data_IF_477578688037
#
_entry.id   IF_477578688037
#
_cell.length_a   1.000
_cell.length_b   1.000
_cell.length_c   1.000
_cell.angle_alpha   90.00
_cell.angle_beta   90.00
_cell.angle_gamma   90.00
#
_symmetry.space_group_name_H-M   'P 1'
#
loop_
_entity.id
_entity.type
_entity.pdbx_description
1 polymer ?
#
# COMPACT_ATOMS: atom_id res chain seq x y z
N UNK A 1 -39.73 -11.71 53.94
CA UNK A 1 -38.36 -11.48 54.13
C UNK A 1 -37.36 -12.69 53.39
N UNK A 2 -36.25 -12.19 53.14
CA UNK A 2 -35.27 -13.14 52.15
C UNK A 2 -34.09 -13.69 52.66
N UNK A 3 -34.13 -15.02 52.13
CA UNK A 3 -32.85 -15.99 52.00
C UNK A 3 -32.31 -16.29 53.01
N UNK A 4 -31.38 -17.57 53.11
CA UNK A 4 -30.80 -17.97 53.89
C UNK A 4 -29.07 -18.07 52.84
N UNK A 5 -28.18 -17.31 53.35
CA UNK A 5 -26.99 -17.56 52.56
C UNK A 5 -26.53 -18.61 52.64
N UNK A 6 -25.77 -19.31 50.90
CA UNK A 6 -25.29 -20.40 50.48
C UNK A 6 -23.82 -20.08 50.06
N UNK A 7 -22.93 -20.64 50.40
CA UNK A 7 -21.25 -20.72 50.41
C UNK A 7 -21.04 -21.45 48.67
N UNK A 8 -19.88 -20.58 48.25
CA UNK A 8 -19.92 -21.15 47.20
C UNK A 8 -18.66 -22.25 47.45
N UNK A 9 -18.88 -23.40 46.59
CA UNK A 9 -17.82 -24.44 46.89
C UNK A 9 -17.34 -24.66 45.51
N UNK A 10 -16.13 -23.79 45.10
CA UNK A 10 -15.21 -23.75 44.18
C UNK A 10 -14.43 -25.58 43.89
N UNK A 11 -14.95 -26.26 42.82
CA UNK A 11 -14.14 -27.77 42.66
C UNK A 11 -13.24 -27.48 41.65
N UNK A 12 -12.14 -27.60 42.06
CA UNK A 12 -11.48 -27.58 41.40
C UNK A 12 -11.14 -28.92 40.29
N UNK A 13 -10.91 -28.67 38.88
CA UNK A 13 -10.58 -29.13 37.62
C UNK A 13 -9.70 -29.57 37.91
N UNK A 14 -9.47 -31.25 37.84
CA UNK A 14 -7.69 -31.68 37.56
C UNK A 14 -7.44 -31.32 36.14
N UNK A 15 -6.57 -30.72 35.26
CA UNK A 15 -5.79 -30.47 33.70
C UNK A 15 -5.25 -31.98 33.65
N UNK A 16 -6.11 -32.90 32.33
CA UNK A 16 -5.57 -33.54 32.02
C UNK A 16 -4.18 -33.71 31.21
N UNK A 17 -3.07 -34.28 31.60
CA UNK A 17 -2.29 -33.99 30.42
C UNK A 17 -2.64 -34.50 28.55
N UNK A 18 -2.89 -33.90 28.14
CA UNK A 18 -3.10 -34.12 26.66
C UNK A 18 -1.48 -34.62 26.21
N UNK A 19 -1.46 -35.94 25.58
CA UNK A 19 -0.68 -36.98 24.82
C UNK A 19 -0.03 -35.36 23.49
N UNK A 20 1.59 -35.36 24.28
CA UNK A 20 2.35 -35.18 23.11
C UNK A 20 2.00 -35.95 21.89
N UNK A 21 1.50 -35.41 20.86
CA UNK A 21 1.62 -36.09 19.26
C UNK A 21 3.32 -35.62 19.18
N UNK A 22 3.84 -37.51 19.06
CA UNK A 22 4.83 -37.14 18.64
C UNK A 22 5.51 -36.28 16.79
N UNK A 23 5.50 -35.19 16.73
CA UNK A 23 5.78 -34.81 15.42
C UNK A 23 7.60 -35.81 15.32
N UNK A 24 7.21 -36.74 14.53
CA UNK A 24 8.61 -37.44 13.63
C UNK A 24 8.86 -36.47 12.83
N UNK A 25 9.83 -35.41 12.85
CA UNK A 25 10.48 -34.41 12.02
C UNK A 25 11.51 -35.14 11.01
N UNK A 26 11.16 -35.93 10.60
CA UNK A 26 12.05 -36.39 9.62
C UNK A 26 13.47 -35.89 9.12
N UNK A 27 14.19 -35.75 10.42
CA UNK A 27 16.33 -35.09 10.08
C UNK A 27 16.52 -36.14 8.63
N UNK A 28 15.53 -35.34 7.57
CA UNK A 28 16.31 -35.99 6.24
C UNK A 28 17.82 -34.70 6.19
N UNK A 29 19.15 -35.42 6.52
CA UNK A 29 20.04 -35.04 6.10
C UNK A 29 20.13 -34.53 4.37
N UNK A 30 19.98 -32.95 4.70
CA UNK A 30 20.63 -32.38 3.51
C UNK A 30 21.75 -31.76 3.69
N UNK A 31 23.13 -32.69 3.56
CA UNK A 31 24.36 -32.26 3.65
C UNK A 31 24.53 -30.65 3.32
N UNK A 32 24.62 -30.14 4.11
CA UNK A 32 24.96 -28.72 4.15
C UNK A 32 26.60 -28.47 2.89
N UNK A 33 26.28 -28.34 1.90
CA UNK A 33 28.05 -28.59 1.22
C UNK A 33 28.16 -27.08 1.42
N UNK A 34 29.12 -26.73 2.61
CA UNK A 34 29.67 -25.57 2.40
C UNK A 34 30.71 -25.53 1.13
N UNK A 35 30.26 -24.93 -0.06
CA UNK A 35 31.36 -24.67 -0.81
C UNK A 35 31.68 -23.13 -0.54
N UNK A 36 32.35 -23.52 0.06
CA UNK A 36 33.57 -22.02 0.16
C UNK A 36 33.77 -21.59 -1.03
N UNK A 37 33.80 -20.45 -1.87
CA UNK A 37 34.22 -20.18 -3.13
C UNK A 37 34.78 -18.47 -2.69
N UNK A 38 36.22 -18.79 -2.28
CA UNK A 38 36.90 -17.53 -1.96
C UNK A 38 37.79 -17.63 -3.12
N UNK A 39 38.29 -16.20 -3.80
CA UNK A 39 38.91 -15.88 -4.60
C UNK A 39 38.97 -15.82 -6.35
N UNK A 40 38.61 -14.42 -6.51
CA UNK A 40 39.43 -13.80 -8.14
C UNK A 40 39.47 -14.66 -9.10
N UNK A 41 38.41 -13.07 -9.74
CA UNK A 41 38.59 -12.90 -11.43
C UNK A 41 38.26 -11.80 -11.73
N UNK A 42 39.35 -10.62 -11.62
CA UNK A 42 39.01 -9.15 -12.41
C UNK A 42 38.11 -9.31 -13.58
N UNK A 43 38.02 -8.79 -14.16
CA UNK A 43 37.58 -8.66 -15.68
C UNK A 43 36.47 -7.98 -15.88
N UNK A 44 36.84 -6.46 -16.21
CA UNK A 44 37.03 -5.74 -17.55
C UNK A 44 35.66 -5.45 -17.73
N UNK A 45 34.73 -3.97 -17.56
CA UNK A 45 34.34 -3.76 -18.69
C UNK A 45 34.20 -3.83 -20.06
N UNK A 46 33.07 -3.99 -20.90
CA UNK A 46 32.61 -4.29 -22.48
C UNK A 46 31.43 -4.13 -21.90
N UNK A 47 30.00 -2.99 -22.41
CA UNK A 47 30.70 -2.04 -23.13
C UNK A 47 29.94 -2.77 -24.68
N UNK A 48 28.87 -3.66 -24.85
CA UNK A 48 28.03 -3.95 -25.89
C UNK A 48 27.72 -2.87 -26.65
N UNK A 49 28.64 -2.52 -27.55
CA UNK A 49 27.87 -2.51 -28.90
C UNK A 49 27.67 -3.00 -29.63
N UNK A 50 26.52 -3.60 -30.62
CA UNK A 50 26.40 -4.48 -31.59
C UNK A 50 25.24 -3.84 -32.43
N UNK A 51 25.21 -2.94 -33.76
CA UNK A 51 25.65 -3.72 -34.65
C UNK A 51 24.41 -3.68 -35.32
N UNK A 52 23.82 -2.59 -35.87
CA UNK A 52 22.93 -2.90 -36.97
C UNK A 52 23.49 -1.84 -38.18
N UNK A 53 24.47 -2.27 -39.10
CA UNK A 53 24.39 -1.44 -40.25
C UNK A 53 23.80 -2.00 -41.09
N UNK A 54 23.06 -1.32 -42.19
CA UNK A 54 22.15 -1.30 -43.32
C UNK A 54 21.83 -0.07 -44.02
N UNK A 55 22.77 0.51 -44.86
CA UNK A 55 22.17 0.94 -46.23
C UNK A 55 22.69 2.65 -46.14
N UNK A 56 23.35 3.47 -46.44
CA UNK A 56 23.49 4.69 -46.97
C UNK A 56 22.23 4.53 -48.66
N UNK A 57 22.11 5.64 -49.32
CA UNK A 57 22.46 7.15 -49.40
C UNK A 57 20.28 7.79 -50.17
N UNK A 58 21.38 9.02 -49.88
CA UNK A 58 20.29 9.87 -51.27
C UNK A 58 19.66 10.91 -50.29
N UNK A 59 20.20 12.03 -50.30
CA UNK A 59 19.49 13.95 -50.55
C UNK A 59 19.02 14.04 -51.56
N UNK A 60 18.26 14.96 -51.54
CA UNK A 60 17.35 15.67 -51.95
C UNK A 60 16.73 17.47 -51.67
N UNK A 61 17.20 18.46 -52.05
CA UNK A 61 16.87 19.40 -51.58
C UNK A 61 15.45 20.19 -52.13
N UNK A 62 14.99 20.73 -51.50
CA UNK A 62 14.30 22.15 -51.56
C UNK A 62 13.11 22.42 -51.25
N UNK A 63 13.00 24.15 -50.37
CA UNK A 63 11.75 24.25 -50.07
C UNK A 63 10.89 24.57 -51.24
N UNK A 64 9.40 24.54 -50.96
CA UNK A 64 8.40 25.22 -51.51
C UNK A 64 6.86 24.49 -51.10
N UNK A 65 5.87 25.47 -50.35
CA UNK A 65 4.36 25.52 -50.92
C UNK A 65 3.83 25.05 -50.05
N UNK A 66 3.18 26.19 -49.09
CA UNK A 66 1.88 25.82 -48.84
C UNK A 66 0.71 25.53 -49.82
N UNK A 67 -0.31 24.93 -49.78
CA UNK A 67 -1.45 24.64 -49.87
C UNK A 67 -2.35 24.18 -49.72
N UNK A 68 -3.66 24.45 -48.81
CA UNK A 68 -4.46 23.94 -48.15
C UNK A 68 -5.39 22.28 -48.91
N UNK A 69 -6.30 21.44 -48.55
CA UNK A 69 -8.06 22.12 -48.43
C UNK A 69 -8.68 21.26 -47.11
N UNK A 70 -8.93 22.09 -47.02
CA UNK A 70 -10.48 21.95 -45.69
C UNK A 70 -11.48 20.48 -46.30
N UNK A 71 -11.99 20.08 -45.54
CA UNK A 71 -12.68 18.92 -46.02
C UNK A 71 -14.00 18.76 -44.90
N UNK A 72 -15.05 18.79 -44.63
CA UNK A 72 -16.05 19.13 -44.50
C UNK A 72 -17.06 17.77 -42.80
N UNK A 73 -17.76 18.81 -42.10
CA UNK A 73 -18.63 18.25 -41.06
C UNK A 73 -19.29 16.47 -41.82
N UNK A 74 -18.89 15.60 -41.09
CA UNK A 74 -20.16 14.75 -41.21
C UNK A 74 -20.14 13.32 -39.35
N UNK A 75 -21.20 14.29 -38.79
CA UNK A 75 -21.56 13.40 -37.96
C UNK A 75 -22.06 12.27 -37.27
N UNK A 76 -21.70 11.43 -37.24
CA UNK A 76 -22.39 10.38 -36.75
C UNK A 76 -23.58 10.50 -35.38
N UNK A 77 -24.45 10.60 -35.33
CA UNK A 77 -25.50 10.33 -34.05
C UNK A 77 -25.05 9.26 -33.47
N UNK A 78 -24.51 9.20 -32.67
CA UNK A 78 -24.52 8.16 -31.56
C UNK A 78 -25.44 8.00 -30.51
N UNK A 79 -26.89 7.77 -30.69
CA UNK A 79 -27.52 7.06 -29.90
C UNK A 79 -26.61 6.17 -28.88
N UNK A 80 -26.31 5.95 -28.17
CA UNK A 80 -26.20 5.14 -26.47
C UNK A 80 -26.32 5.02 -25.76
N UNK A 81 -27.14 4.87 -25.23
CA UNK A 81 -27.82 5.56 -23.83
C UNK A 81 -26.43 5.47 -22.44
N UNK A 82 -27.14 6.19 -21.84
CA UNK A 82 -25.86 6.67 -20.50
C UNK A 82 -26.91 5.26 -19.90
N UNK A 83 -26.29 3.77 -19.71
CA UNK A 83 -26.43 3.70 -18.55
C UNK A 83 -25.69 4.29 -17.39
N UNK A 84 -26.87 4.61 -16.53
CA UNK A 84 -26.33 5.56 -15.06
C UNK A 84 -25.52 4.39 -14.78
N UNK A 85 -24.30 4.65 -15.03
CA UNK A 85 -22.95 3.63 -14.28
C UNK A 85 -23.45 4.91 -12.50
N UNK A 86 -24.60 3.63 -11.61
CA UNK A 86 -24.74 3.43 -10.10
C UNK A 86 -23.41 3.96 -9.47
N UNK A 87 -22.06 4.53 -9.94
CA UNK A 87 -21.21 4.74 -8.68
C UNK A 87 -21.77 4.69 -7.31
N UNK A 88 -22.50 3.70 -6.83
CA UNK A 88 -22.33 3.65 -5.67
C UNK A 88 -21.12 4.17 -4.80
N UNK A 89 -21.67 5.01 -4.56
CA UNK A 89 -20.81 6.10 -3.83
C UNK A 89 -20.79 5.66 -2.41
N UNK A 90 -19.88 4.89 -2.45
CA UNK A 90 -19.69 4.09 -0.86
C UNK A 90 -19.40 5.02 0.44
N UNK A 91 -20.33 6.08 0.91
CA UNK A 91 -20.10 6.81 1.62
C UNK A 91 -19.26 5.79 2.85
N UNK A 92 -18.25 6.29 2.44
CA UNK A 92 -16.88 6.14 3.40
C UNK A 92 -16.97 6.51 4.30
N UNK A 93 -17.83 6.64 5.54
CA UNK A 93 -17.09 7.23 6.92
C UNK A 93 -16.33 5.90 7.70
N UNK A 94 -16.08 5.26 7.71
CA UNK A 94 -15.27 4.29 8.23
C UNK A 94 -13.56 3.79 6.81
N UNK A 95 -12.82 3.53 7.67
CA UNK A 95 -11.98 2.94 6.73
C UNK A 95 -11.92 1.20 6.50
N UNK A 96 -13.02 0.86 7.38
CA UNK A 96 -13.47 -0.89 6.56
C UNK A 96 -14.27 -0.87 5.62
N UNK A 97 -14.94 0.41 4.68
CA UNK A 97 -15.49 0.64 3.12
C UNK A 97 -14.42 0.59 2.68
N UNK A 98 -13.07 -0.01 2.78
CA UNK A 98 -12.08 0.31 1.21
C UNK A 98 -12.00 1.58 0.57
N UNK A 99 -11.25 2.37 1.75
CA UNK A 99 -11.30 4.27 1.08
C UNK A 99 -9.68 4.62 0.49
N UNK A 100 -8.97 3.31 0.06
CA UNK A 100 -7.61 3.42 -0.50
C UNK A 100 -7.61 2.70 -1.83
N UNK A 101 -6.90 3.49 -2.89
CA UNK A 101 -6.40 1.94 -3.41
C UNK A 101 -5.30 1.69 -3.38
N UNK A 102 -4.89 0.26 -4.34
CA UNK A 102 -3.85 -0.36 -4.39
C UNK A 102 -2.48 0.49 -4.45
N UNK A 103 -2.60 0.73 -5.58
CA UNK A 103 -1.89 1.88 -6.37
C UNK A 103 -1.52 2.77 -5.51
N UNK A 104 -2.28 3.37 -4.86
CA UNK A 104 -1.94 4.56 -3.80
C UNK A 104 -0.70 4.02 -2.55
N UNK A 105 -1.09 2.47 -2.05
CA UNK A 105 -0.73 2.46 -1.12
C UNK A 105 0.92 1.83 -1.43
N UNK A 106 1.36 1.29 -2.91
CA UNK A 106 1.78 0.99 -3.41
C UNK A 106 2.66 2.56 -3.67
N UNK A 107 2.78 3.62 -4.20
CA UNK A 107 3.16 4.85 -3.93
C UNK A 107 3.76 5.32 -2.68
N UNK A 108 2.80 4.83 -1.56
CA UNK A 108 2.43 5.19 -0.22
C UNK A 108 3.99 4.53 0.25
N UNK A 109 4.46 3.15 -0.09
CA UNK A 109 5.38 2.05 0.39
C UNK A 109 6.91 2.65 0.02
N UNK A 110 6.54 3.21 -1.17
CA UNK A 110 7.92 3.90 -1.93
C UNK A 110 8.38 5.20 -1.31
N UNK A 111 7.24 5.97 -0.49
CA UNK A 111 7.85 7.01 0.12
C UNK A 111 7.99 6.98 1.53
N UNK A 112 7.33 5.70 2.23
CA UNK A 112 8.02 5.82 3.32
C UNK A 112 9.09 4.95 3.16
N UNK A 113 9.77 3.98 2.26
CA UNK A 113 11.17 3.85 2.65
C UNK A 113 11.77 4.55 2.22
N UNK A 114 12.01 5.85 1.30
CA UNK A 114 12.83 7.23 1.39
C UNK A 114 12.63 8.22 2.32
N UNK A 115 11.30 8.35 3.16
CA UNK A 115 11.69 9.70 3.81
C UNK A 115 11.32 8.94 5.48
N UNK A 116 10.89 8.04 5.58
CA UNK A 116 10.72 7.78 7.02
C UNK A 116 11.37 6.05 7.69
N UNK A 117 11.72 5.12 6.44
CA UNK A 117 12.48 4.09 6.95
C UNK A 117 13.50 3.91 7.82
N UNK A 118 14.07 5.41 7.75
CA UNK A 118 15.09 5.63 8.20
C UNK A 118 15.34 5.10 9.57
N UNK A 119 14.44 5.99 10.25
CA UNK A 119 14.07 6.20 11.55
C UNK A 119 13.12 4.96 11.98
N UNK A 120 11.75 5.00 10.98
CA UNK A 120 10.66 3.81 11.21
C UNK A 120 10.88 2.54 11.05
N UNK A 121 10.30 1.15 11.74
CA UNK A 121 10.05 0.02 11.26
C UNK A 121 8.61 0.07 10.42
N UNK A 122 8.20 -0.01 9.82
CA UNK A 122 6.68 -0.08 9.38
C UNK A 122 5.69 -1.04 10.36
N UNK A 123 6.75 -1.94 10.46
CA UNK A 123 5.33 -3.60 11.59
C UNK A 123 5.19 -2.83 12.77
N UNK A 124 6.03 -1.59 13.15
CA UNK A 124 6.08 -1.01 14.40
C UNK A 124 4.37 0.00 13.99
N UNK A 125 4.40 0.68 13.19
CA UNK A 125 3.64 1.71 12.71
C UNK A 125 2.12 1.01 12.55
N UNK A 126 2.14 -0.26 12.32
CA UNK A 126 0.80 -1.05 11.86
C UNK A 126 0.18 -2.10 11.87
N UNK A 127 -0.73 -2.89 11.72
CA UNK A 127 -1.40 -3.68 12.10
C UNK A 127 -2.27 -3.19 13.77
N UNK A 128 -2.26 -4.45 14.56
CA UNK A 128 -2.75 -4.20 15.62
C UNK A 128 -2.42 -3.01 16.28
N UNK A 129 -0.99 -2.56 16.65
CA UNK A 129 -0.20 -1.54 17.21
C UNK A 129 -0.95 -0.12 16.37
N UNK A 130 -1.29 -0.11 15.56
CA UNK A 130 -1.67 0.38 14.57
C UNK A 130 -3.12 1.38 14.79
N UNK A 131 -3.87 0.12 14.83
CA UNK A 131 -5.22 0.14 15.34
C UNK A 131 -5.58 0.59 16.81
N UNK A 132 -4.73 -0.07 17.69
CA UNK A 132 -4.59 -0.08 19.13
C UNK A 132 -4.67 1.76 19.41
N UNK A 133 -3.71 2.19 18.78
CA UNK A 133 -3.02 3.56 18.68
C UNK A 133 -4.20 4.66 18.23
N UNK A 134 -4.80 4.31 17.31
CA UNK A 134 -5.60 4.85 16.32
C UNK A 134 -6.85 4.94 16.22
N UNK A 135 -7.65 4.04 16.59
CA UNK A 135 -8.98 3.26 16.70
C UNK A 135 -10.08 4.51 17.62
N UNK A 136 -11.10 5.02 16.72
CA UNK A 136 -11.74 6.07 17.68
C UNK A 136 -11.19 7.45 17.15
N UNK A 137 -10.07 7.69 16.88
CA UNK A 137 -9.86 8.88 15.84
C UNK A 137 -9.88 8.75 14.32
N UNK A 138 -9.85 9.82 13.70
CA UNK A 138 -9.95 9.81 11.93
C UNK A 138 -9.09 9.93 10.93
N UNK A 139 -8.81 9.78 10.23
CA UNK A 139 -7.53 9.58 9.20
C UNK A 139 -7.81 10.97 9.18
N UNK A 140 -8.09 12.23 9.23
CA UNK A 140 -7.67 13.75 9.46
C UNK A 140 -6.40 13.89 10.48
N UNK A 141 -7.38 13.29 11.94
CA UNK A 141 -5.82 13.44 12.88
C UNK A 141 -4.69 13.00 12.61
N UNK A 142 -4.93 11.38 12.06
CA UNK A 142 -3.39 11.07 11.87
C UNK A 142 -2.42 11.54 10.60
N UNK A 143 -3.48 12.38 9.53
CA UNK A 143 -2.90 12.99 8.77
C UNK A 143 -2.24 14.28 9.03
N UNK A 144 -3.00 15.03 9.91
CA UNK A 144 -2.28 16.17 10.32
C UNK A 144 -1.07 16.31 11.46
N UNK A 145 -0.94 14.72 11.98
CA UNK A 145 0.43 14.68 12.89
C UNK A 145 1.49 14.18 11.96
N UNK A 146 0.89 13.37 11.50
CA UNK A 146 2.07 12.89 10.51
C UNK A 146 2.73 13.70 8.98
N UNK A 147 1.84 15.08 8.74
CA UNK A 147 2.29 15.85 8.20
C UNK A 147 3.49 17.29 8.52
N UNK A 148 2.41 17.63 9.99
CA UNK A 148 3.29 18.64 10.90
C UNK A 148 4.29 17.58 11.59
N UNK A 149 4.66 16.71 11.75
CA UNK A 149 5.56 16.29 12.76
C UNK A 149 6.59 15.46 11.87
N UNK A 150 6.40 14.87 10.80
CA UNK A 150 7.40 14.24 10.27
C UNK A 150 7.61 14.43 8.82
N UNK A 151 8.86 14.40 8.32
CA UNK A 151 9.70 13.55 8.65
C UNK A 151 10.93 14.70 9.78
N UNK A 152 10.74 13.40 10.78
CA UNK A 152 11.84 14.16 12.10
C UNK A 152 12.48 15.45 12.03
N UNK A 153 13.76 15.05 11.24
CA UNK A 153 14.42 16.14 10.86
C UNK A 153 13.23 17.39 9.71
N UNK A 154 12.68 16.95 9.27
CA UNK A 154 12.09 18.26 8.13
C UNK A 154 11.08 18.19 8.17
N UNK A 155 9.99 18.62 9.23
CA UNK A 155 8.88 18.28 9.36
C UNK A 155 7.63 19.12 8.25
N UNK A 156 6.61 18.17 7.75
CA UNK A 156 6.02 18.72 6.64
C UNK A 156 6.86 19.02 5.04
N UNK A 157 8.12 18.38 4.80
CA UNK A 157 8.49 18.06 3.43
C UNK A 157 7.80 17.74 2.84
N UNK A 158 7.17 16.28 3.05
CA UNK A 158 6.74 16.17 1.66
C UNK A 158 5.39 16.60 0.89
N UNK A 159 4.63 16.71 0.22
CA UNK A 159 3.81 16.88 -0.68
C UNK A 159 2.17 16.34 0.17
N UNK A 160 1.37 17.35 0.38
CA UNK A 160 -0.32 16.11 0.75
C UNK A 160 -0.42 14.79 0.72
N UNK A 161 -0.08 14.95 -1.21
CA UNK A 161 -0.28 13.47 -1.71
C UNK A 161 0.60 12.37 -1.36
N UNK A 162 1.60 13.03 -1.25
CA UNK A 162 2.35 11.63 -0.66
C UNK A 162 2.27 11.55 0.52
N UNK A 163 1.81 12.28 1.94
CA UNK A 163 1.01 12.18 3.33
C UNK A 163 -0.13 11.18 3.16
N UNK A 164 -1.25 11.37 2.31
CA UNK A 164 -2.54 10.73 1.66
C UNK A 164 -1.72 9.10 1.44
N UNK A 165 -0.58 9.37 0.21
CA UNK A 165 -0.19 7.70 0.11
C UNK A 165 0.35 6.86 1.20
N UNK A 166 1.05 7.50 1.66
CA UNK A 166 1.94 6.82 2.77
C UNK A 166 0.98 6.29 4.31
N UNK A 167 -0.83 7.28 4.27
CA UNK A 167 -1.38 6.76 4.86
C UNK A 167 -2.38 5.35 4.51
N UNK A 168 -2.44 5.64 3.42
CA UNK A 168 -3.20 4.48 2.39
C UNK A 168 -2.03 3.55 2.51
N UNK A 169 -0.83 2.98 2.38
CA UNK A 169 0.14 2.04 2.59
C UNK A 169 0.08 1.59 4.22
N UNK A 170 0.20 2.32 5.33
CA UNK A 170 -0.15 2.04 6.62
C UNK A 170 -1.29 0.95 6.97
N UNK A 171 -2.55 1.46 5.94
CA UNK A 171 -3.81 0.74 6.40
C UNK A 171 -3.90 -0.40 5.40
N UNK A 172 -2.96 -0.55 4.61
CA UNK A 172 -3.09 -1.70 3.60
C UNK A 172 -1.92 -2.58 4.45
N UNK A 173 -0.83 -2.26 4.94
CA UNK A 173 -0.04 -3.15 5.97
C UNK A 173 -0.74 -3.45 7.15
N UNK A 174 -1.34 -2.43 7.56
CA UNK A 174 -2.73 -2.88 8.43
C UNK A 174 -3.60 -3.90 8.60
N UNK A 175 -3.85 -4.40 7.27
CA UNK A 175 -5.04 -5.29 6.93
C UNK A 175 -6.08 -5.10 6.85
N UNK A 176 -6.35 -3.28 6.30
CA UNK A 176 -7.70 -2.92 5.73
C UNK A 176 -8.09 -3.31 4.54
N UNK A 177 -9.49 -3.05 4.52
CA UNK A 177 -9.62 -3.52 2.72
C UNK A 177 -8.86 -2.55 1.87
N UNK A 178 -8.86 -2.61 0.71
CA UNK A 178 -8.76 -1.77 -0.24
C UNK A 178 -9.84 -1.25 -1.05
N UNK A 179 -10.40 -0.16 -1.86
CA UNK A 179 -11.42 -0.03 -2.90
C UNK A 179 -11.05 0.71 -3.72
N UNK A 180 -11.90 1.32 -4.35
CA UNK A 180 -11.80 2.18 -5.79
C UNK A 180 -11.40 3.25 -6.03
N UNK A 181 -11.59 3.96 -5.03
CA UNK A 181 -11.47 5.71 -5.00
C UNK A 181 -10.14 6.02 -3.93
N UNK A 182 -9.28 7.04 -4.34
CA UNK A 182 -7.99 6.88 -3.78
C UNK A 182 -8.08 7.73 -2.51
N UNK A 183 -7.72 7.78 -1.17
CA UNK A 183 -7.72 8.45 -0.23
C UNK A 183 -7.49 10.53 -0.28
N UNK A 184 -7.97 10.96 -0.32
CA UNK A 184 -7.72 12.26 -0.40
C UNK A 184 -6.74 12.91 0.38
N UNK A 185 -6.47 13.90 -0.02
CA UNK A 185 -4.99 15.12 0.38
C UNK A 185 -5.17 15.81 1.36
N UNK A 186 -6.15 16.01 1.60
CA UNK A 186 -6.82 17.69 2.28
C UNK A 186 -7.39 16.85 3.79
N UNK A 187 -7.06 17.25 4.89
CA UNK A 187 -7.67 17.03 6.14
C UNK A 187 -9.27 17.32 6.35
N UNK A 188 -9.67 18.39 6.03
CA UNK A 188 -11.40 18.02 5.87
C UNK A 188 -11.93 16.93 5.09
N UNK A 189 -11.55 16.43 4.28
CA UNK A 189 -12.13 15.31 3.74
C UNK A 189 -11.65 13.69 4.34
N UNK A 190 -10.35 13.59 4.94
CA UNK A 190 -9.68 12.71 5.93
C UNK A 190 -10.54 12.57 7.15
N UNK A 191 -11.08 13.69 7.71
CA UNK A 191 -11.75 14.16 8.73
C UNK A 191 -13.06 13.10 9.29
N UNK A 192 -13.38 12.75 7.73
CA UNK A 192 -14.94 12.29 7.96
C UNK A 192 -14.55 11.16 7.99
N UNK A 193 -13.52 10.10 7.86
CA UNK A 193 -13.10 8.83 7.44
C UNK A 193 -12.79 8.76 8.81
N UNK A 194 -13.46 7.77 9.64
CA UNK A 194 -12.84 6.95 11.09
C UNK A 194 -12.13 5.83 11.07
N UNK A 195 -11.20 5.22 12.24
CA UNK A 195 -10.17 4.34 11.82
C UNK A 195 -10.97 3.59 13.27
N UNK A 196 -11.64 2.45 12.42
CA UNK A 196 -12.05 1.24 13.67
C UNK A 196 -11.16 0.18 13.83
N UNK A 197 -11.30 -0.06 14.77
CA UNK A 197 -10.60 -1.36 15.30
C UNK A 197 -10.05 -2.74 14.38
N UNK A 198 -9.23 -3.27 14.55
CA UNK A 198 -9.53 -4.67 13.57
C UNK A 198 -9.83 -5.43 14.82
N UNK A 199 -10.24 -6.28 13.74
CA UNK A 199 -11.75 -7.69 14.63
C UNK A 199 -10.87 -8.86 14.34
N UNK A 200 -10.02 -8.65 13.54
CA UNK A 200 -9.69 -10.13 13.51
C UNK A 200 -8.12 -10.26 14.00
#
# INVERSE_FOLDING_TARGET
MFIRASSTSWSKSPVRPILARSWRFGCRRIVVSCQNHSAADGRKMSRDRRDHLVAALLAVLAAGAFVSPSRPSAAPLQVAGSTTQETGSVTGDSILSGVFTLSQASRGEQQFQRACAACHNVREQTGRKFSAKWSGSTLGDLFDIVSTTMPEGDPGSLKPEEYASILAFFLRESGYPDGQQELPADVPSLAKIRIEPLVK
#
